data_IF_507481041832
#
_entry.id   IF_507481041832
#
_cell.length_a   1.000
_cell.length_b   1.000
_cell.length_c   1.000
_cell.angle_alpha   90.00
_cell.angle_beta   90.00
_cell.angle_gamma   90.00
#
_symmetry.space_group_name_H-M   'P 1'
#
loop_
_entity.id
_entity.type
_entity.pdbx_description
1 polymer ?
#
# COMPACT_ATOMS: atom_id res chain seq x y z
N UNK A 1 15.30 -14.21 -16.18
CA UNK A 1 17.03 -14.71 -15.77
C UNK A 1 17.32 -16.25 -14.94
N UNK A 2 17.78 -17.05 -15.23
CA UNK A 2 17.80 -18.43 -15.01
C UNK A 2 19.00 -18.33 -13.94
N UNK A 3 18.60 -18.75 -12.54
CA UNK A 3 19.77 -18.70 -11.80
C UNK A 3 20.23 -19.77 -11.81
N UNK A 4 21.76 -19.55 -12.22
CA UNK A 4 22.65 -20.94 -12.35
C UNK A 4 23.41 -21.40 -10.61
N UNK A 5 23.78 -22.23 -10.62
CA UNK A 5 24.51 -22.95 -9.47
C UNK A 5 25.71 -22.21 -8.78
N UNK A 6 26.55 -22.37 -7.91
CA UNK A 6 27.98 -21.90 -7.75
C UNK A 6 28.84 -22.58 -8.82
N UNK A 7 28.71 -23.54 -9.41
CA UNK A 7 29.08 -23.96 -10.03
C UNK A 7 29.97 -23.23 -11.69
N UNK A 8 28.07 -22.89 -11.75
CA UNK A 8 27.83 -21.82 -13.09
C UNK A 8 26.65 -22.90 -13.60
N UNK A 9 26.48 -23.91 -13.18
CA UNK A 9 25.46 -24.76 -14.09
C UNK A 9 24.05 -24.09 -14.09
N UNK A 10 23.66 -24.47 -15.05
CA UNK A 10 21.75 -24.48 -15.00
C UNK A 10 21.22 -25.07 -14.07
N UNK A 11 20.28 -24.17 -12.90
CA UNK A 11 20.16 -24.83 -12.19
C UNK A 11 18.75 -25.91 -12.27
N UNK A 12 19.18 -26.94 -11.16
CA UNK A 12 17.87 -28.04 -11.94
C UNK A 12 16.54 -27.19 -11.53
N UNK A 13 15.24 -27.50 -12.90
CA UNK A 13 14.09 -27.48 -12.51
C UNK A 13 13.46 -27.83 -10.76
N UNK A 14 12.70 -26.85 -10.33
CA UNK A 14 12.31 -27.55 -9.15
C UNK A 14 10.98 -28.30 -9.26
N UNK A 15 10.79 -29.66 -8.70
CA UNK A 15 9.92 -30.40 -9.02
C UNK A 15 8.35 -29.96 -8.76
N UNK A 16 7.10 -29.05 -9.52
CA UNK A 16 6.01 -29.22 -8.98
C UNK A 16 5.82 -27.16 -9.18
N UNK A 17 7.12 -27.08 -9.89
CA UNK A 17 7.19 -25.42 -10.25
C UNK A 17 7.03 -24.84 -11.60
N UNK A 18 5.71 -24.26 -12.42
CA UNK A 18 5.75 -23.59 -13.40
C UNK A 18 6.72 -22.31 -13.80
N UNK A 19 7.71 -22.32 -14.14
CA UNK A 19 8.42 -21.37 -14.80
C UNK A 19 8.58 -20.87 -16.14
N UNK A 20 6.40 -20.69 -16.41
CA UNK A 20 6.40 -20.55 -17.79
C UNK A 20 5.47 -19.30 -18.08
N UNK A 21 5.14 -18.27 -18.94
CA UNK A 21 4.56 -17.68 -19.07
C UNK A 21 3.11 -18.25 -19.55
N UNK A 22 2.74 -19.90 -18.89
CA UNK A 22 1.61 -20.44 -19.46
C UNK A 22 0.41 -19.73 -18.90
N UNK A 23 0.41 -18.96 -17.52
CA UNK A 23 -0.46 -17.68 -17.20
C UNK A 23 -0.77 -16.67 -18.40
N UNK A 24 -0.68 -16.60 -19.38
CA UNK A 24 -1.07 -15.36 -20.44
C UNK A 24 -2.39 -15.12 -20.43
N UNK A 25 -2.54 -14.25 -19.49
CA UNK A 25 -4.14 -13.78 -19.53
C UNK A 25 -4.50 -13.51 -21.16
N UNK A 26 -5.87 -13.71 -21.44
CA UNK A 26 -6.59 -13.44 -22.46
C UNK A 26 -6.14 -14.13 -23.27
N UNK A 27 -5.36 -15.19 -23.01
CA UNK A 27 -4.96 -16.40 -23.98
C UNK A 27 -3.58 -15.21 -25.15
N UNK A 28 -2.96 -14.13 -24.52
CA UNK A 28 -2.54 -13.04 -25.15
C UNK A 28 -3.19 -12.23 -26.15
N UNK A 29 -4.55 -12.27 -26.69
CA UNK A 29 -5.03 -11.25 -26.96
C UNK A 29 -4.83 -9.90 -26.45
N UNK A 30 -5.22 -9.26 -25.35
CA UNK A 30 -4.49 -8.18 -24.97
C UNK A 30 -3.14 -8.13 -24.57
N UNK A 31 -2.17 -8.43 -25.56
CA UNK A 31 -0.76 -8.42 -25.27
C UNK A 31 -0.38 -9.91 -24.03
N UNK A 32 0.98 -10.12 -24.06
CA UNK A 32 1.50 -10.96 -23.01
C UNK A 32 1.52 -10.80 -22.20
N UNK A 33 0.36 -10.81 -20.95
CA UNK A 33 0.45 -9.85 -19.99
C UNK A 33 0.79 -11.34 -18.88
N UNK A 34 2.10 -11.45 -17.96
CA UNK A 34 1.96 -12.80 -17.22
C UNK A 34 1.81 -11.84 -15.65
N UNK A 35 1.99 -13.05 -14.77
CA UNK A 35 1.64 -12.82 -13.43
C UNK A 35 2.65 -11.60 -12.97
N UNK A 36 3.67 -11.68 -13.59
CA UNK A 36 5.11 -10.90 -13.05
C UNK A 36 4.43 -9.49 -13.18
N UNK A 37 3.65 -9.24 -14.17
CA UNK A 37 3.15 -8.16 -14.86
C UNK A 37 1.65 -7.24 -14.07
N UNK A 38 1.08 -8.48 -13.52
CA UNK A 38 0.09 -7.94 -12.45
C UNK A 38 0.93 -7.44 -10.90
N UNK A 39 2.04 -8.15 -10.73
CA UNK A 39 2.78 -7.95 -9.59
C UNK A 39 3.09 -6.77 -9.45
N UNK A 40 3.61 -6.29 -10.61
CA UNK A 40 4.35 -4.87 -10.81
C UNK A 40 3.66 -4.03 -10.69
N UNK A 41 2.36 -4.62 -11.76
CA UNK A 41 1.03 -3.23 -11.73
C UNK A 41 0.58 -3.06 -10.00
N UNK A 42 0.13 -3.70 -9.38
CA UNK A 42 -0.06 -3.59 -8.05
C UNK A 42 1.03 -2.94 -7.19
N UNK A 43 2.13 -3.05 -7.27
CA UNK A 43 3.21 -2.56 -5.98
C UNK A 43 3.36 -0.60 -6.43
N UNK A 44 3.01 -0.61 -8.10
CA UNK A 44 2.86 0.46 -9.25
C UNK A 44 1.74 1.44 -8.22
N UNK A 45 0.39 0.55 -8.35
CA UNK A 45 -0.54 1.35 -7.69
C UNK A 45 -0.43 1.45 -6.33
N UNK A 46 0.01 0.80 -5.50
CA UNK A 46 0.44 0.49 -3.92
C UNK A 46 0.82 1.85 -3.78
N UNK A 47 2.20 2.55 -4.53
CA UNK A 47 3.16 3.39 -4.43
C UNK A 47 2.36 4.45 -4.54
N UNK A 48 1.44 4.83 -5.54
CA UNK A 48 0.70 6.14 -5.97
C UNK A 48 -0.39 6.35 -4.88
N UNK A 49 -0.66 5.23 -4.07
CA UNK A 49 -1.75 5.32 -2.51
C UNK A 49 -0.74 5.62 -1.97
N UNK A 50 0.54 6.10 -1.86
CA UNK A 50 1.74 6.70 -0.55
C UNK A 50 1.69 5.49 0.35
N UNK A 51 1.43 3.59 0.28
CA UNK A 51 2.35 2.67 0.95
C UNK A 51 3.52 2.82 0.56
N UNK A 52 4.38 2.42 2.11
CA UNK A 52 5.99 2.39 1.77
C UNK A 52 6.00 1.26 1.04
N UNK A 53 7.32 1.79 0.55
CA UNK A 53 8.08 0.41 0.00
C UNK A 53 8.09 -0.63 1.25
N UNK A 54 8.24 -0.71 2.35
CA UNK A 54 8.91 -1.98 2.94
C UNK A 54 7.57 -2.62 3.31
N UNK A 55 6.31 -2.24 3.10
CA UNK A 55 4.60 -2.72 3.14
C UNK A 55 4.37 -3.42 2.15
N UNK A 56 4.48 -2.65 0.95
CA UNK A 56 5.10 -3.39 -0.38
C UNK A 56 5.44 -4.52 -0.91
N UNK A 57 6.78 -4.41 0.08
CA UNK A 57 7.71 -5.61 -0.10
C UNK A 57 7.23 -6.81 0.44
N UNK A 58 6.54 -6.26 1.30
CA UNK A 58 6.00 -7.73 2.73
C UNK A 58 4.65 -8.05 1.77
N UNK A 59 3.62 -7.51 0.88
CA UNK A 59 2.59 -7.48 0.53
C UNK A 59 3.06 -8.49 -0.50
N UNK A 60 4.33 -8.27 -1.35
CA UNK A 60 4.72 -8.71 -2.67
C UNK A 60 5.57 -10.36 -1.87
N UNK A 61 5.81 -10.78 -0.62
CA UNK A 61 6.48 -11.28 -0.17
C UNK A 61 8.09 -11.32 -0.71
N UNK A 62 8.44 -10.35 -0.60
CA UNK A 62 9.43 -10.14 -0.99
C UNK A 62 10.60 -10.25 0.05
N UNK A 63 12.16 -10.54 0.20
CA UNK A 63 12.99 -10.56 0.75
C UNK A 63 13.31 -9.66 0.94
N UNK A 64 13.20 -8.58 2.19
CA UNK A 64 13.72 -7.36 2.81
C UNK A 64 14.86 -7.03 2.43
N UNK A 65 15.88 -5.92 2.18
CA UNK A 65 17.07 -5.91 2.42
C UNK A 65 17.29 -5.41 3.47
N UNK A 66 18.86 -5.78 4.25
CA UNK A 66 18.73 -5.69 5.55
C UNK A 66 20.02 -6.31 6.07
N UNK A 67 21.12 -5.86 7.09
CA UNK A 67 21.97 -6.83 7.85
C UNK A 67 20.80 -8.33 8.32
N UNK A 68 21.98 -9.06 8.87
CA UNK A 68 21.74 -10.51 9.32
C UNK A 68 21.10 -10.10 10.62
N UNK A 69 22.12 -9.14 11.31
CA UNK A 69 21.43 -8.32 12.42
C UNK A 69 19.87 -8.41 12.34
N UNK A 70 19.28 -7.40 11.60
CA UNK A 70 17.94 -6.93 11.16
C UNK A 70 17.17 -7.66 11.12
N UNK A 71 17.22 -8.87 10.27
CA UNK A 71 16.23 -10.61 10.46
C UNK A 71 16.33 -11.22 12.29
N UNK A 72 17.54 -10.90 13.22
CA UNK A 72 17.16 -11.25 14.29
C UNK A 72 16.65 -10.59 15.07
N UNK A 73 16.52 -9.22 15.12
CA UNK A 73 15.49 -8.94 15.70
C UNK A 73 14.45 -7.75 15.88
N UNK A 74 14.06 -7.63 14.26
CA UNK A 74 12.93 -6.90 13.78
C UNK A 74 11.95 -8.18 13.68
N UNK A 75 10.73 -8.48 14.77
CA UNK A 75 9.58 -9.53 14.65
C UNK A 75 8.77 -8.48 14.71
N UNK A 76 8.54 -7.48 14.69
CA UNK A 76 6.99 -7.07 13.72
C UNK A 76 6.47 -7.64 12.68
N UNK A 77 5.69 -8.17 12.92
CA UNK A 77 5.00 -8.99 11.56
C UNK A 77 4.33 -7.87 10.37
N UNK A 78 3.92 -6.81 10.60
CA UNK A 78 3.12 -5.99 10.26
C UNK A 78 1.73 -6.33 9.56
N UNK A 79 1.36 -7.42 9.91
CA UNK A 79 -0.29 -8.12 9.14
C UNK A 79 -1.08 -6.87 9.49
N UNK A 80 -1.44 -5.73 10.21
CA UNK A 80 -2.19 -5.02 9.82
C UNK A 80 -2.25 -3.91 9.24
N UNK A 81 -1.11 -3.36 8.90
CA UNK A 81 -0.63 -2.34 8.28
C UNK A 81 -0.19 -2.93 5.93
N UNK A 82 -0.34 -4.72 6.39
CA UNK A 82 -0.20 -5.23 5.13
C UNK A 82 -1.59 -5.55 4.63
N UNK A 83 -2.61 -5.52 5.73
CA UNK A 83 -3.93 -5.89 5.17
C UNK A 83 -4.69 -3.99 4.83
N UNK A 84 -4.14 -3.50 5.68
CA UNK A 84 -4.64 -1.97 4.82
C UNK A 84 -3.99 -1.59 3.64
N UNK A 85 -3.04 -2.23 3.57
CA UNK A 85 -2.07 -1.83 1.95
C UNK A 85 -3.15 -2.39 0.66
N UNK A 86 -3.58 -4.05 1.13
CA UNK A 86 -4.21 -4.63 0.25
C UNK A 86 -5.79 -4.05 0.23
N UNK A 87 -6.39 -3.86 0.94
CA UNK A 87 -7.42 -2.97 1.15
C UNK A 87 -7.76 -2.20 0.25
N UNK A 88 -6.21 -1.23 0.53
CA UNK A 88 -6.85 0.10 -0.67
C UNK A 88 -6.44 -0.11 -1.86
N UNK A 89 -5.47 -1.10 -2.04
CA UNK A 89 -5.11 -1.52 -3.38
C UNK A 89 -6.56 -2.24 -4.34
N UNK A 90 -7.36 -2.99 -3.20
CA UNK A 90 -8.33 -3.43 -3.51
C UNK A 90 -9.61 -2.35 -3.98
N UNK A 91 -9.75 -1.70 -3.23
CA UNK A 91 -10.94 -0.27 -3.49
C UNK A 91 -10.54 0.26 -4.81
N UNK A 92 -9.03 0.15 -4.88
CA UNK A 92 -8.83 1.47 -5.55
C UNK A 92 -8.93 0.70 -7.55
N UNK A 93 -8.77 -0.88 -7.14
CA UNK A 93 -9.36 -1.67 -8.41
C UNK A 93 -10.75 -1.92 -8.92
N UNK A 94 -11.83 -1.62 -7.77
CA UNK A 94 -12.29 -1.60 -8.08
C UNK A 94 -13.12 -0.71 -8.51
N UNK A 95 -12.87 0.46 -8.16
CA UNK A 95 -13.36 2.02 -8.46
C UNK A 95 -12.47 1.87 -10.30
N UNK A 96 -11.50 1.25 -10.38
CA UNK A 96 -11.19 1.03 -11.50
C UNK A 96 -12.26 0.54 -12.76
N UNK A 97 -12.55 -0.69 -11.81
CA UNK A 97 -13.86 -1.30 -12.38
C UNK A 97 -15.02 -0.33 -13.10
N UNK A 98 -15.69 0.25 -11.94
CA UNK A 98 -16.75 0.95 -11.87
C UNK A 98 -16.73 2.06 -12.90
N UNK A 99 -15.24 2.45 -13.66
CA UNK A 99 -15.48 3.56 -14.17
C UNK A 99 -15.15 4.73 -13.36
N UNK A 100 -14.84 4.89 -12.45
CA UNK A 100 -14.97 5.72 -11.18
C UNK A 100 -13.15 6.30 -11.91
N UNK A 101 -12.57 7.45 -12.13
CA UNK A 101 -11.31 7.95 -12.25
C UNK A 101 -11.57 8.91 -11.28
N UNK A 102 -10.55 8.58 -10.34
CA UNK A 102 -10.13 9.99 -9.23
C UNK A 102 -9.28 10.75 -9.63
N UNK A 103 -9.47 12.03 -8.93
CA UNK A 103 -8.77 12.80 -9.26
C UNK A 103 -7.31 12.42 -8.82
N UNK A 104 -6.46 12.72 -9.62
CA UNK A 104 -4.54 12.60 -9.45
C UNK A 104 -4.28 13.36 -8.17
N UNK A 105 -4.16 12.78 -6.96
CA UNK A 105 -3.19 13.13 -5.85
C UNK A 105 -2.04 13.66 -5.66
N UNK A 106 -1.50 14.41 -6.25
CA UNK A 106 0.42 14.99 -5.85
C UNK A 106 0.73 15.07 -4.79
N UNK A 107 -0.06 15.79 -3.92
CA UNK A 107 0.96 15.70 -2.95
C UNK A 107 0.39 15.12 -1.45
N UNK A 108 1.44 14.58 -0.86
CA UNK A 108 1.32 14.32 0.91
C UNK A 108 1.08 14.29 1.38
N UNK A 109 0.95 15.81 1.30
CA UNK A 109 -0.24 16.97 2.35
C UNK A 109 -1.51 16.73 2.72
N UNK A 110 -2.02 16.02 1.59
CA UNK A 110 -3.48 15.76 1.83
C UNK A 110 -4.25 14.61 2.18
N UNK A 111 -3.17 13.88 2.66
CA UNK A 111 -3.87 12.45 3.18
C UNK A 111 -4.21 12.72 4.79
N UNK A 112 -3.93 13.76 5.41
CA UNK A 112 -4.41 14.28 6.90
C UNK A 112 -5.63 14.97 6.91
N UNK A 113 -6.63 14.40 6.88
CA UNK A 113 -7.58 14.37 8.19
C UNK A 113 -8.43 15.99 7.82
N UNK A 114 -8.27 17.23 6.69
CA UNK A 114 -8.93 18.64 6.91
C UNK A 114 -10.38 18.10 6.10
N UNK A 115 -10.32 17.48 5.08
CA UNK A 115 -11.30 17.59 4.19
C UNK A 115 -12.59 16.34 4.83
N UNK A 116 -12.33 15.24 5.37
CA UNK A 116 -12.94 14.56 6.32
C UNK A 116 -13.73 14.70 7.64
N UNK A 117 -12.59 15.43 8.14
CA UNK A 117 -12.95 16.63 9.60
C UNK A 117 -13.81 17.99 8.97
N UNK A 118 -13.82 18.66 8.27
CA UNK A 118 -14.78 19.46 7.77
C UNK A 118 -16.01 19.18 7.55
N UNK A 119 -16.01 17.97 6.65
CA UNK A 119 -17.53 17.16 6.26
C UNK A 119 -18.50 17.00 7.58
N UNK A 120 -17.60 16.64 8.18
CA UNK A 120 -18.11 16.03 10.20
C UNK A 120 -18.49 17.68 10.91
N UNK A 121 -17.52 18.52 10.53
CA UNK A 121 -18.33 19.86 12.01
C UNK A 121 -19.12 20.90 10.89
N UNK A 122 -19.67 20.52 9.49
CA UNK A 122 -20.35 20.77 8.66
C UNK A 122 -21.34 19.90 8.49
N UNK A 123 -21.40 18.95 8.97
CA UNK A 123 -22.76 17.78 9.31
C UNK A 123 -23.05 18.12 11.25
N UNK A 124 -22.24 18.43 11.64
CA UNK A 124 -22.46 18.90 13.10
C UNK A 124 -23.69 20.21 13.45
N UNK A 125 -24.42 19.87 14.42
CA UNK A 125 -25.74 21.00 15.05
C UNK A 125 -24.69 21.81 15.95
N UNK A 126 -24.85 23.06 15.42
CA UNK A 126 -24.08 24.17 16.36
C UNK A 126 -23.48 24.24 17.72
N UNK A 127 -24.57 23.30 18.37
CA UNK A 127 -24.68 23.17 19.78
C UNK A 127 -23.98 22.22 19.97
N UNK A 128 -23.56 21.10 19.55
CA UNK A 128 -22.32 20.21 19.55
C UNK A 128 -21.15 20.61 19.09
N UNK A 129 -20.85 21.65 18.99
CA UNK A 129 -19.66 22.43 18.62
C UNK A 129 -19.20 23.00 19.67
N UNK A 130 -20.23 24.13 20.57
CA UNK A 130 -20.17 24.52 21.33
C UNK A 130 -19.46 24.01 22.39
N UNK A 131 -20.10 22.19 23.16
CA UNK A 131 -19.33 21.56 24.32
C UNK A 131 -18.53 21.18 23.68
N UNK A 132 -18.06 21.02 22.74
CA UNK A 132 -16.65 20.09 21.90
C UNK A 132 -15.73 21.30 22.91
N UNK A 133 -15.64 22.88 22.56
CA UNK A 133 -15.02 23.89 22.77
C UNK A 133 -14.56 24.18 24.08
N UNK A 134 -15.58 23.69 24.75
CA UNK A 134 -16.02 23.80 26.22
C UNK A 134 -15.36 22.80 26.92
N UNK A 135 -14.99 21.99 26.55
CA UNK A 135 -14.15 20.61 26.90
C UNK A 135 -12.73 20.92 27.13
N UNK A 136 -11.90 22.13 26.12
CA UNK A 136 -10.68 22.30 26.19
C UNK A 136 -10.49 22.65 27.43
N UNK A 137 -9.65 22.45 28.48
CA UNK A 137 -8.98 23.12 29.49
C UNK A 137 -7.68 24.33 28.91
N UNK A 138 -8.18 25.40 29.65
CA UNK A 138 -7.62 26.40 29.14
C UNK A 138 -5.39 26.61 28.74
N UNK A 139 -5.18 25.42 29.73
CA UNK A 139 -4.02 25.22 29.82
C UNK A 139 -3.36 24.70 28.57
N UNK A 140 -3.90 24.09 27.57
CA UNK A 140 -3.35 23.78 26.08
C UNK A 140 -3.40 24.87 25.48
N UNK A 141 -4.25 25.95 25.54
CA UNK A 141 -4.05 27.17 24.78
C UNK A 141 -2.88 28.33 24.88
N UNK A 142 -2.01 27.76 25.44
CA UNK A 142 -0.80 28.80 25.94
C UNK A 142 0.82 28.78 25.37
N UNK A 143 0.90 27.39 24.98
CA UNK A 143 2.01 26.62 24.68
C UNK A 143 2.40 26.97 23.32
N UNK A 144 1.37 27.53 22.40
CA UNK A 144 2.33 27.87 21.07
C UNK A 144 1.81 29.14 20.75
N UNK A 145 2.54 30.16 21.67
CA UNK A 145 2.57 31.51 21.37
C UNK A 145 3.87 31.75 22.20
N UNK A 146 5.29 31.07 21.34
CA UNK A 146 6.37 31.42 21.22
C UNK A 146 6.95 30.56 19.94
#
# INVERSE_FOLDING_TARGET
MFKVNADGTPRKALKGRRNDNSLVLANGKNGGWTPHDLRRTGATIMQGLGITMDIIDRCQNHVLPGSKTRRHYLHHEYEQETRVAWHLLGERLQAILDGVEEPVVHDMTSVLSATKLMQIVQSMHPAQLMQLIQQIPAAQLMQHAR
#
